data_IF_265225567889
#
_entry.id   IF_265225567889
#
_cell.length_a   1.000
_cell.length_b   1.000
_cell.length_c   1.000
_cell.angle_alpha   90.00
_cell.angle_beta   90.00
_cell.angle_gamma   90.00
#
_symmetry.space_group_name_H-M   'P 1'
#
loop_
_entity.id
_entity.type
_entity.pdbx_description
1 polymer ?
#
# COMPACT_ATOMS: atom_id res chain seq x y z
N UNK A 1 -17.70 -3.52 1.66
CA UNK A 1 -17.16 -4.19 0.62
C UNK A 1 -17.66 -4.87 -0.50
N UNK A 2 -18.37 -6.13 -0.58
CA UNK A 2 -18.73 -6.18 -1.88
C UNK A 2 -20.26 -5.35 -2.77
N UNK A 3 -20.26 -4.64 -2.02
CA UNK A 3 -21.37 -3.15 -2.62
C UNK A 3 -20.53 -2.18 -3.45
N UNK A 4 -18.82 -2.34 -2.92
CA UNK A 4 -18.30 -1.11 -3.05
C UNK A 4 -17.43 -1.95 -4.47
N UNK A 5 -17.39 -3.20 -4.60
CA UNK A 5 -16.71 -3.51 -5.23
C UNK A 5 -18.13 -3.63 -6.84
N UNK A 6 -19.21 -3.55 -6.62
CA UNK A 6 -20.16 -3.71 -7.77
C UNK A 6 -20.20 -2.25 -7.93
N UNK A 7 -20.40 -1.19 -7.08
CA UNK A 7 -20.30 0.56 -7.32
C UNK A 7 -19.04 0.86 -8.09
N UNK A 8 -17.74 0.87 -7.90
CA UNK A 8 -16.91 0.68 -8.52
C UNK A 8 -16.86 -0.04 -10.35
N UNK A 9 -17.16 -1.06 -10.08
CA UNK A 9 -17.55 -1.46 -11.60
C UNK A 9 -18.32 -0.91 -12.36
N UNK A 10 -19.68 -0.06 -12.02
CA UNK A 10 -20.92 0.68 -12.34
C UNK A 10 -20.04 2.35 -12.84
N UNK A 11 -19.46 3.02 -11.39
CA UNK A 11 -18.92 4.18 -11.99
C UNK A 11 -18.42 4.11 -12.93
N UNK A 12 -16.68 2.77 -12.80
CA UNK A 12 -16.08 2.45 -14.15
C UNK A 12 -16.61 3.14 -15.94
N UNK A 13 -18.42 2.33 -15.98
CA UNK A 13 -18.97 1.83 -17.28
C UNK A 13 -19.28 3.19 -17.30
N UNK A 14 -19.65 3.97 -16.28
CA UNK A 14 -20.57 5.38 -16.65
C UNK A 14 -19.42 6.15 -17.02
N UNK A 15 -17.90 6.34 -16.19
CA UNK A 15 -16.85 7.23 -16.49
C UNK A 15 -16.52 7.18 -18.29
N UNK A 16 -16.29 5.78 -18.44
CA UNK A 16 -16.16 5.54 -19.81
C UNK A 16 -16.91 5.47 -20.96
N UNK A 17 -18.33 5.76 -20.67
CA UNK A 17 -19.67 5.88 -21.27
C UNK A 17 -19.67 7.23 -22.01
N UNK A 18 -19.01 8.65 -20.67
CA UNK A 18 -19.27 9.65 -21.31
C UNK A 18 -18.04 10.63 -22.06
N UNK A 19 -17.95 10.78 -23.40
CA UNK A 19 -16.99 11.19 -24.24
C UNK A 19 -16.30 12.59 -23.46
N UNK A 20 -17.15 13.07 -22.30
CA UNK A 20 -16.30 14.74 -22.03
C UNK A 20 -15.48 14.31 -21.10
N UNK A 21 -15.34 12.98 -20.65
CA UNK A 21 -13.96 13.05 -19.49
C UNK A 21 -12.49 12.76 -20.31
N UNK A 22 -12.78 12.52 -21.72
CA UNK A 22 -11.62 12.17 -22.02
C UNK A 22 -10.70 11.03 -21.84
N UNK A 23 -11.83 10.04 -21.12
CA UNK A 23 -10.83 8.24 -20.79
C UNK A 23 -10.94 7.49 -22.01
N UNK A 24 -11.74 7.68 -22.54
CA UNK A 24 -11.76 6.75 -24.04
C UNK A 24 -9.99 7.79 -25.05
N UNK A 25 -9.39 8.72 -24.97
CA UNK A 25 -8.59 9.40 -25.44
C UNK A 25 -7.17 9.37 -24.93
N UNK A 26 -7.35 8.48 -24.03
CA UNK A 26 -6.26 8.03 -22.68
C UNK A 26 -5.63 6.86 -23.73
N UNK A 27 -4.14 6.75 -23.87
CA UNK A 27 -3.15 5.86 -24.18
C UNK A 27 -3.73 4.43 -23.90
N UNK A 28 -3.99 3.78 -22.49
CA UNK A 28 -4.32 2.48 -22.20
C UNK A 28 -5.67 2.90 -21.51
N UNK A 29 -6.75 1.99 -21.58
CA UNK A 29 -7.79 1.72 -20.81
C UNK A 29 -7.21 2.05 -19.45
N UNK A 30 -7.82 3.20 -18.51
CA UNK A 30 -8.00 3.46 -16.89
C UNK A 30 -9.04 2.32 -15.95
N UNK A 31 -9.25 1.29 -15.14
CA UNK A 31 -10.09 0.75 -14.48
C UNK A 31 -9.55 1.20 -12.85
N UNK A 32 -10.35 1.44 -12.02
CA UNK A 32 -9.87 1.72 -10.78
C UNK A 32 -11.03 0.47 -10.12
N UNK A 33 -10.55 0.27 -8.98
CA UNK A 33 -11.62 -0.16 -8.07
C UNK A 33 -11.47 0.52 -6.96
N UNK A 34 -12.71 1.35 -6.78
CA UNK A 34 -12.86 2.23 -5.70
C UNK A 34 -13.50 1.38 -4.85
N UNK A 35 -12.94 1.64 -3.26
CA UNK A 35 -13.20 1.48 -1.71
C UNK A 35 -13.12 1.75 -1.07
N UNK A 36 -14.19 1.82 -0.11
CA UNK A 36 -14.76 3.02 1.27
C UNK A 36 -13.84 2.11 2.10
N UNK A 37 -13.18 3.77 2.38
CA UNK A 37 -12.10 3.59 3.68
C UNK A 37 -12.59 2.78 4.95
N UNK A 38 -14.12 3.22 5.24
CA UNK A 38 -14.42 2.95 6.34
C UNK A 38 -15.29 1.85 7.01
N UNK A 39 -14.87 0.77 5.71
CA UNK A 39 -15.59 -0.58 5.66
C UNK A 39 -14.69 -1.47 5.09
N UNK A 40 -13.00 -1.17 4.57
CA UNK A 40 -12.14 -1.77 4.84
C UNK A 40 -11.01 -2.02 5.48
N UNK A 41 -10.40 -3.07 6.07
CA UNK A 41 -9.23 -3.07 6.97
C UNK A 41 -8.07 -2.09 5.93
N UNK A 42 -7.40 -1.38 7.05
CA UNK A 42 -6.50 -0.61 6.59
C UNK A 42 -5.47 -1.25 5.85
N UNK A 43 -5.04 -0.86 3.89
CA UNK A 43 -4.00 -1.95 3.31
C UNK A 43 -2.29 -1.10 3.86
N UNK A 44 -1.73 -1.65 3.52
CA UNK A 44 -0.12 -1.35 3.74
C UNK A 44 -0.32 0.25 3.20
N UNK A 45 0.95 0.38 3.49
CA UNK A 45 1.55 1.67 3.25
C UNK A 45 2.69 1.81 2.70
N UNK A 46 2.63 1.21 1.53
CA UNK A 46 3.95 1.16 0.34
C UNK A 46 3.79 2.97 -0.26
N UNK A 47 5.25 2.81 -0.39
CA UNK A 47 5.38 4.19 -1.43
C UNK A 47 5.84 3.48 -2.71
N UNK A 48 5.32 4.00 -3.72
CA UNK A 48 5.23 3.62 -4.90
C UNK A 48 5.06 4.67 -5.81
N UNK A 49 6.65 5.23 -6.71
CA UNK A 49 6.63 6.33 -7.37
C UNK A 49 6.26 6.02 -8.79
N UNK A 50 5.10 6.45 -9.50
CA UNK A 50 4.67 6.05 -10.82
C UNK A 50 4.97 6.68 -11.72
N UNK A 51 5.43 6.21 -12.97
CA UNK A 51 6.14 7.05 -14.24
C UNK A 51 4.69 8.53 -14.51
N UNK A 52 5.68 9.76 -14.86
CA UNK A 52 4.53 11.10 -14.62
C UNK A 52 3.56 10.77 -16.05
N UNK A 53 3.62 10.04 -17.22
CA UNK A 53 2.30 9.75 -18.09
C UNK A 53 1.24 8.98 -17.18
N UNK A 54 1.68 7.90 -16.36
CA UNK A 54 0.43 7.11 -15.16
C UNK A 54 -0.31 8.07 -14.17
N UNK A 55 0.98 9.00 -14.17
CA UNK A 55 -0.09 10.23 -12.68
C UNK A 55 -1.04 10.63 -13.82
N UNK A 56 -0.37 11.22 -15.17
CA UNK A 56 -1.69 12.38 -15.54
C UNK A 56 -2.88 11.52 -16.06
N UNK A 57 -2.83 9.89 -16.25
CA UNK A 57 -4.15 9.44 -16.33
C UNK A 57 -4.76 9.42 -14.98
N UNK A 58 -4.46 9.22 -13.91
CA UNK A 58 -4.76 9.16 -12.94
C UNK A 58 -5.53 10.26 -12.51
N UNK A 59 -4.88 11.44 -12.88
CA UNK A 59 -5.60 12.74 -12.63
C UNK A 59 -6.71 12.77 -13.29
N UNK A 60 -6.89 12.46 -14.81
CA UNK A 60 -7.63 12.57 -15.15
C UNK A 60 -8.69 11.84 -14.83
N UNK A 61 -8.57 10.59 -14.48
CA UNK A 61 -9.75 9.66 -14.02
C UNK A 61 -10.20 9.91 -12.59
N UNK A 62 -9.39 10.73 -11.69
CA UNK A 62 -9.58 11.60 -10.67
C UNK A 62 -10.30 12.96 -10.70
N UNK A 63 -10.28 13.53 -12.03
CA UNK A 63 -11.03 15.07 -11.86
C UNK A 63 -12.32 14.35 -12.16
N UNK A 64 -12.28 13.32 -13.24
CA UNK A 64 -13.47 12.81 -13.76
C UNK A 64 -14.47 12.18 -12.82
N UNK A 65 -14.13 11.41 -12.26
CA UNK A 65 -14.47 10.84 -10.69
C UNK A 65 -15.53 11.99 -9.61
N UNK A 66 -14.59 12.64 -9.50
CA UNK A 66 -14.91 14.28 -9.07
C UNK A 66 -16.07 14.99 -9.40
N UNK A 67 -16.10 14.81 -10.87
CA UNK A 67 -17.29 15.67 -11.27
C UNK A 67 -18.63 14.78 -11.22
N UNK A 68 -18.80 13.51 -11.06
CA UNK A 68 -19.63 12.91 -10.89
C UNK A 68 -19.95 12.43 -9.51
N UNK A 69 -18.90 12.52 -9.06
CA UNK A 69 -19.61 12.52 -6.75
C UNK A 69 -18.86 13.75 -5.99
N UNK A 70 -19.16 15.17 -6.84
CA UNK A 70 -18.40 16.41 -6.34
C UNK A 70 -18.00 16.63 -4.83
N UNK A 71 -18.58 15.81 -3.85
CA UNK A 71 -18.30 15.51 -2.53
C UNK A 71 -17.02 14.63 -2.09
N UNK A 72 -16.25 13.89 -2.96
CA UNK A 72 -15.29 12.64 -2.88
C UNK A 72 -14.60 12.50 -3.82
N UNK A 73 -13.08 12.71 -2.69
CA UNK A 73 -11.92 12.44 -4.12
C UNK A 73 -11.23 11.36 -3.91
N UNK A 74 -10.20 10.58 -4.58
CA UNK A 74 -9.62 9.59 -4.96
C UNK A 74 -8.26 9.64 -4.38
N UNK A 75 -8.09 8.65 -3.17
CA UNK A 75 -6.90 8.29 -2.93
C UNK A 75 -6.42 7.17 -3.62
N UNK A 76 -5.14 7.20 -4.27
CA UNK A 76 -4.88 5.76 -4.80
C UNK A 76 -3.47 5.35 -4.08
N UNK A 77 -3.78 4.33 -4.19
CA UNK A 77 -2.51 3.05 -3.71
C UNK A 77 -1.72 2.54 -4.89
N UNK A 78 -1.01 3.28 -5.52
CA UNK A 78 -0.36 2.47 -6.34
C UNK A 78 0.36 1.13 -6.18
N UNK A 79 0.91 0.96 -5.81
CA UNK A 79 1.25 -0.03 -5.02
C UNK A 79 0.26 -1.82 -5.61
N UNK A 80 -1.19 -1.73 -5.48
CA UNK A 80 -1.72 -2.09 -5.20
C UNK A 80 -2.61 -2.33 -6.64
N UNK A 81 -2.70 -2.99 -7.27
CA UNK A 81 -3.22 -3.02 -8.53
C UNK A 81 -2.56 -4.35 -9.67
N UNK A 82 -3.33 -4.30 -10.93
CA UNK A 82 -2.50 -5.47 -11.85
C UNK A 82 -2.74 -4.58 -13.61
N UNK A 83 -1.49 -4.38 -13.88
CA UNK A 83 -1.43 -4.03 -15.08
C UNK A 83 -1.05 -4.68 -16.49
N UNK A 84 -2.12 -4.53 -17.36
CA UNK A 84 -1.43 -5.23 -18.46
C UNK A 84 -0.70 -4.72 -19.26
N UNK A 85 0.85 -5.12 -19.47
CA UNK A 85 1.85 -4.37 -20.45
C UNK A 85 2.33 -5.46 -21.56
N UNK A 86 2.50 -4.99 -22.73
CA UNK A 86 3.24 -5.41 -23.82
C UNK A 86 4.27 -4.56 -24.17
N UNK A 87 5.29 -5.97 -24.15
CA UNK A 87 6.72 -5.42 -24.45
C UNK A 87 7.04 -6.17 -25.26
N UNK A 88 7.56 -5.21 -26.51
CA UNK A 88 8.46 -5.33 -28.07
C UNK A 88 10.12 -5.55 -27.28
N UNK A 89 10.30 -6.18 -27.58
CA UNK A 89 11.72 -6.58 -27.45
C UNK A 89 12.20 -6.88 -29.02
N UNK A 90 13.13 -6.48 -29.46
CA UNK A 90 14.10 -7.32 -30.87
C UNK A 90 13.53 -8.08 -31.37
N UNK A 91 13.96 -9.35 -30.65
CA UNK A 91 13.46 -10.77 -31.04
C UNK A 91 12.11 -11.53 -30.43
N UNK A 92 11.43 -10.73 -30.23
CA UNK A 92 9.74 -11.09 -29.74
C UNK A 92 8.85 -9.26 -28.63
N UNK A 93 7.51 -10.07 -28.98
CA UNK A 93 6.71 -9.56 -28.13
C UNK A 93 5.65 -10.19 -27.18
N UNK A 94 6.08 -9.65 -26.38
CA UNK A 94 5.45 -10.67 -25.07
C UNK A 94 4.24 -9.82 -24.30
N UNK A 95 2.84 -10.33 -24.07
CA UNK A 95 2.19 -9.70 -23.24
C UNK A 95 2.15 -10.72 -21.66
N UNK A 96 2.28 -9.45 -20.80
CA UNK A 96 2.05 -10.10 -19.60
C UNK A 96 0.65 -9.29 -18.72
N UNK A 97 0.54 -10.00 -17.62
CA UNK A 97 -0.40 -8.99 -16.68
C UNK A 97 0.71 -9.29 -15.13
N UNK A 98 0.85 -7.51 -15.13
CA UNK A 98 1.81 -7.90 -13.63
C UNK A 98 1.59 -6.43 -12.51
N UNK A 99 2.21 -7.02 -11.55
CA UNK A 99 2.21 -6.02 -10.61
C UNK A 99 2.43 -4.40 -10.72
N UNK A 100 1.57 -3.10 -10.32
CA UNK A 100 2.17 -1.78 -11.15
C UNK A 100 3.78 -1.41 -11.07
N UNK A 101 4.28 -1.94 -9.25
CA UNK A 101 5.98 -2.25 -9.52
C UNK A 101 6.58 -2.94 -10.57
N UNK A 102 6.33 -3.97 -10.78
CA UNK A 102 6.74 -4.53 -11.74
C UNK A 102 6.85 -3.37 -13.36
N UNK A 103 6.17 -3.45 -13.64
CA UNK A 103 5.71 -2.29 -14.61
C UNK A 103 6.44 -1.37 -15.07
N UNK A 104 6.34 -0.86 -13.21
CA UNK A 104 7.31 0.66 -13.01
C UNK A 104 8.93 0.21 -13.45
N UNK A 105 9.13 -0.98 -12.79
CA UNK A 105 10.93 -1.43 -13.05
C UNK A 105 10.78 -1.69 -14.59
N UNK A 106 10.32 -2.27 -15.39
CA UNK A 106 11.12 -2.64 -16.40
C UNK A 106 10.34 -1.12 -17.52
N UNK A 107 9.55 -0.13 -17.34
CA UNK A 107 9.55 1.26 -17.87
C UNK A 107 10.68 2.04 -17.67
N UNK A 108 11.62 1.83 -16.71
CA UNK A 108 12.92 3.29 -16.10
C UNK A 108 13.70 2.06 -17.48
N UNK A 109 13.44 0.59 -17.23
CA UNK A 109 14.75 0.08 -18.26
C UNK A 109 14.67 0.90 -19.64
N UNK A 110 13.64 1.12 -19.91
CA UNK A 110 13.49 1.57 -21.52
C UNK A 110 14.10 3.11 -21.72
N UNK A 111 14.55 3.64 -20.65
CA UNK A 111 15.15 4.89 -20.58
C UNK A 111 16.79 4.93 -20.71
N UNK A 112 16.95 3.77 -19.30
CA UNK A 112 18.45 3.40 -19.57
C UNK A 112 18.50 2.00 -19.54
N UNK A 113 19.34 1.10 -20.13
CA UNK A 113 19.82 -0.15 -20.33
C UNK A 113 20.26 -0.67 -18.69
N UNK A 114 20.96 0.21 -17.97
CA UNK A 114 21.66 -0.46 -17.04
C UNK A 114 21.50 0.29 -15.79
N UNK A 115 21.08 -0.15 -14.58
CA UNK A 115 20.55 0.30 -13.25
C UNK A 115 20.96 -0.44 -12.37
N UNK A 116 21.25 0.08 -11.20
CA UNK A 116 21.37 -0.15 -9.46
C UNK A 116 20.52 -0.30 -8.38
N UNK A 117 20.23 -1.23 -8.36
CA UNK A 117 18.85 -1.55 -7.29
C UNK A 117 19.17 -0.38 -6.14
N UNK A 118 20.02 0.28 -5.89
CA UNK A 118 20.14 1.72 -5.06
C UNK A 118 19.95 2.98 -5.84
N UNK A 119 20.03 2.88 -7.38
CA UNK A 119 19.38 4.00 -8.13
C UNK A 119 17.77 4.12 -8.44
N UNK A 120 17.45 2.35 -8.40
CA UNK A 120 15.96 2.28 -8.86
C UNK A 120 15.22 2.49 -7.44
N UNK A 121 15.68 1.82 -6.28
CA UNK A 121 15.03 2.37 -4.89
C UNK A 121 15.31 3.64 -4.43
N UNK A 122 16.12 4.70 -4.77
CA UNK A 122 15.81 6.40 -4.51
C UNK A 122 14.65 6.49 -5.47
N UNK A 123 14.72 6.23 -6.61
CA UNK A 123 14.01 6.65 -8.25
C UNK A 123 12.33 6.08 -7.68
N UNK A 124 11.72 4.93 -7.44
CA UNK A 124 10.65 4.31 -6.91
C UNK A 124 10.18 4.74 -5.76
N UNK A 125 11.09 5.17 -4.94
CA UNK A 125 10.88 5.24 -3.64
C UNK A 125 10.41 3.90 -2.86
N UNK A 126 10.96 2.59 -3.36
CA UNK A 126 10.73 1.32 -2.74
C UNK A 126 11.81 0.52 -2.21
N UNK A 127 11.64 0.13 -1.01
CA UNK A 127 12.87 -0.69 -0.32
C UNK A 127 13.53 -1.35 -1.27
N UNK A 128 15.44 -1.51 -1.27
CA UNK A 128 15.92 -2.24 -1.88
C UNK A 128 16.21 -4.16 -1.86
N UNK A 129 15.54 -4.73 -1.04
CA UNK A 129 14.78 -5.50 -0.23
C UNK A 129 13.71 -6.10 -1.01
N UNK A 130 12.79 -5.07 -1.19
CA UNK A 130 11.59 -5.53 -1.50
C UNK A 130 11.93 -5.55 -3.43
N UNK A 131 12.56 -4.35 -4.26
CA UNK A 131 13.44 -3.94 -5.29
C UNK A 131 13.56 -5.51 -5.77
N UNK A 132 14.78 -6.07 -5.25
CA UNK A 132 15.87 -7.69 -5.31
C UNK A 132 14.66 -8.57 -5.71
N UNK A 133 13.39 -8.95 -4.71
CA UNK A 133 12.83 -9.78 -4.94
C UNK A 133 11.76 -9.47 -6.43
N UNK A 134 11.26 -8.23 -6.76
CA UNK A 134 10.88 -7.69 -7.76
C UNK A 134 11.66 -7.94 -8.64
N UNK A 135 12.70 -7.88 -8.93
CA UNK A 135 13.63 -7.77 -9.88
C UNK A 135 13.82 -9.13 -10.45
N UNK A 136 13.66 -10.37 -9.50
CA UNK A 136 13.88 -11.38 -9.65
C UNK A 136 12.94 -12.54 -10.74
N UNK A 137 11.78 -11.74 -10.62
CA UNK A 137 10.60 -12.37 -11.34
C UNK A 137 11.20 -11.87 -12.86
N UNK A 138 11.78 -10.98 -12.99
CA UNK A 138 11.74 -10.18 -14.30
C UNK A 138 13.83 -10.93 -14.82
N UNK A 139 14.42 -11.37 -14.17
CA UNK A 139 15.83 -12.30 -14.27
C UNK A 139 14.58 -14.01 -14.55
N UNK A 140 14.38 -14.10 -14.27
CA UNK A 140 12.95 -15.71 -14.59
C UNK A 140 12.73 -15.41 -15.66
N UNK A 141 12.02 -14.25 -16.19
CA UNK A 141 11.27 -14.04 -17.57
C UNK A 141 12.77 -13.87 -18.82
N UNK A 142 14.14 -14.09 -18.04
CA UNK A 142 15.04 -13.60 -18.92
C UNK A 142 15.20 -12.68 -19.35
N UNK A 143 14.46 -11.27 -19.00
CA UNK A 143 14.73 -9.55 -19.84
C UNK A 143 15.85 -9.22 -19.11
N UNK A 144 15.66 -9.68 -17.97
CA UNK A 144 17.06 -9.03 -16.71
C UNK A 144 18.02 -9.92 -16.69
N UNK A 145 19.60 -9.16 -16.48
CA UNK A 145 20.61 -10.09 -16.10
C UNK A 145 21.36 -9.28 -15.00
N UNK A 146 21.68 -10.29 -13.87
CA UNK A 146 22.71 -9.40 -13.33
C UNK A 146 24.28 -9.04 -14.11
N UNK A 147 25.07 -8.05 -13.88
CA UNK A 147 25.95 -8.43 -14.34
C UNK A 147 27.33 -7.95 -12.85
N UNK A 148 26.87 -6.81 -12.08
CA UNK A 148 27.33 -6.79 -10.77
C UNK A 148 26.93 -6.65 -9.53
N UNK A 149 27.17 -6.80 -8.52
CA UNK A 149 26.18 -7.20 -7.40
C UNK A 149 25.33 -5.51 -7.55
N UNK A 150 23.85 -5.73 -7.18
CA UNK A 150 23.35 -5.02 -7.71
C UNK A 150 22.94 -3.96 -8.87
N UNK A 151 23.89 -4.46 -9.41
CA UNK A 151 23.54 -4.42 -11.10
C UNK A 151 22.59 -4.79 -12.25
N UNK A 152 22.16 -4.70 -12.74
CA UNK A 152 20.89 -5.18 -13.72
C UNK A 152 21.08 -4.83 -15.15
N UNK A 153 21.05 -5.50 -16.39
CA UNK A 153 20.69 -4.75 -17.70
C UNK A 153 19.96 -5.80 -18.03
N UNK A 154 19.85 -4.54 -19.23
CA UNK A 154 18.04 -5.09 -20.12
C UNK A 154 18.68 -6.12 -21.03
N UNK A 155 18.08 -7.45 -21.33
CA UNK A 155 18.45 -8.22 -22.18
C UNK A 155 17.72 -8.66 -23.70
N UNK A 156 18.32 -7.97 -24.44
CA UNK A 156 16.89 -7.46 -25.95
C UNK A 156 16.95 -9.02 -26.64
N UNK A 157 17.86 -9.76 -26.08
CA UNK A 157 18.37 -11.12 -27.01
C UNK A 157 18.39 -12.44 -26.66
N UNK A 158 17.91 -13.29 -26.52
CA UNK A 158 17.97 -14.16 -25.94
C UNK A 158 18.93 -15.31 -26.41
N UNK A 159 20.49 -15.21 -25.90
CA UNK A 159 21.30 -15.91 -26.83
C UNK A 159 21.26 -17.64 -26.86
N UNK A 160 20.11 -17.84 -26.41
CA UNK A 160 19.94 -19.36 -26.52
C UNK A 160 18.34 -20.00 -25.99
N UNK A 161 18.55 -20.84 -27.46
CA UNK A 161 17.10 -21.50 -27.79
C UNK A 161 17.16 -22.52 -26.50
N UNK A 162 16.91 -22.62 -25.30
CA UNK A 162 16.03 -23.45 -24.94
C UNK A 162 14.73 -23.38 -24.46
N UNK A 163 14.00 -23.97 -25.23
CA UNK A 163 12.50 -24.14 -24.98
C UNK A 163 12.28 -24.88 -23.85
N UNK A 164 11.68 -23.74 -22.74
CA UNK A 164 10.53 -24.28 -21.91
C UNK A 164 9.68 -23.15 -22.07
N UNK A 165 8.34 -23.75 -23.43
CA UNK A 165 7.43 -22.79 -23.30
C UNK A 165 6.73 -23.35 -21.45
N UNK A 166 7.20 -22.18 -20.89
CA UNK A 166 6.19 -21.65 -19.52
C UNK A 166 4.86 -21.13 -19.77
N UNK A 167 3.52 -21.88 -20.20
CA UNK A 167 2.68 -21.61 -20.68
C UNK A 167 2.93 -20.48 -20.02
N UNK A 168 1.71 -19.31 -20.71
CA UNK A 168 1.27 -17.67 -19.92
C UNK A 168 0.56 -17.60 -18.73
N UNK A 169 0.38 -18.82 -18.58
CA UNK A 169 -1.35 -19.40 -17.19
C UNK A 169 -0.07 -19.57 -15.87
N UNK A 170 1.11 -19.04 -15.92
CA UNK A 170 1.73 -19.48 -14.63
C UNK A 170 1.57 -17.81 -13.90
N UNK A 171 0.58 -17.60 -13.36
CA UNK A 171 0.40 -16.73 -12.22
C UNK A 171 1.44 -16.04 -11.59
N UNK A 172 1.22 -14.84 -11.22
CA UNK A 172 2.06 -14.70 -10.32
C UNK A 172 1.76 -15.22 -8.51
N UNK A 173 2.56 -16.38 -8.44
CA UNK A 173 2.58 -16.79 -7.24
C UNK A 173 3.06 -16.17 -5.64
N UNK A 174 3.69 -15.91 -6.25
CA UNK A 174 4.66 -14.89 -5.55
C UNK A 174 4.05 -13.30 -4.79
N UNK A 175 2.86 -13.11 -4.80
CA UNK A 175 1.81 -12.25 -4.40
C UNK A 175 0.66 -12.29 -3.45
N UNK A 176 0.91 -13.70 -3.69
CA UNK A 176 -0.15 -14.13 -2.85
C UNK A 176 0.29 -13.85 -1.14
N UNK A 177 1.57 -13.99 -1.34
CA UNK A 177 1.83 -14.08 0.71
C UNK A 177 2.26 -13.22 1.10
N UNK A 178 2.09 -11.62 0.40
CA UNK A 178 1.86 -10.18 1.07
C UNK A 178 0.35 -10.02 1.12
N UNK A 179 -0.55 -9.97 2.00
CA UNK A 179 -1.62 -9.72 1.75
C UNK A 179 -1.58 -7.94 2.51
N UNK A 180 -2.66 -7.76 1.39
CA UNK A 180 -2.53 -6.13 0.49
C UNK A 180 -3.22 -5.44 1.98
N UNK A 181 -3.71 -6.30 3.02
CA UNK A 181 -4.51 -5.82 4.02
C UNK A 181 -3.12 -5.78 5.03
N UNK A 182 -2.83 -4.24 5.91
CA UNK A 182 -2.41 -4.48 7.22
C UNK A 182 -2.90 -5.79 7.88
N UNK A 183 -1.06 -6.26 8.85
CA UNK A 183 -1.53 -7.36 9.61
C UNK A 183 -2.75 -6.50 10.45
N UNK A 184 -3.05 -7.37 11.41
CA UNK A 184 -4.14 -7.70 12.64
C UNK A 184 -2.85 -6.76 13.16
N UNK A 185 -2.08 -6.77 13.80
CA UNK A 185 -1.09 -6.19 14.53
C UNK A 185 -0.88 -4.90 14.36
N UNK A 186 -0.71 -4.27 12.74
CA UNK A 186 -0.46 -3.15 12.66
C UNK A 186 -1.67 -2.12 13.01
N UNK A 187 -3.15 -3.05 12.58
CA UNK A 187 -4.43 -1.96 12.83
C UNK A 187 -4.48 -2.01 14.58
N UNK A 188 -3.85 -2.94 15.65
CA UNK A 188 -4.23 -2.83 16.79
C UNK A 188 -2.84 -2.15 17.04
N UNK A 189 -2.27 -1.70 16.89
CA UNK A 189 -1.24 -0.56 17.49
C UNK A 189 -1.65 1.01 17.13
N UNK A 190 -2.69 0.95 16.03
CA UNK A 190 -3.16 2.17 15.12
C UNK A 190 -3.99 2.65 16.37
N UNK A 191 -4.81 1.64 16.42
CA UNK A 191 -6.15 1.48 17.89
C UNK A 191 -5.72 2.18 19.26
N UNK A 192 -4.63 1.14 19.52
CA UNK A 192 -3.35 1.67 21.40
C UNK A 192 -3.19 3.24 20.79
N UNK A 193 -2.89 3.75 19.58
CA UNK A 193 -2.60 4.80 19.02
C UNK A 193 -3.45 6.22 19.73
N UNK A 194 -4.64 5.21 19.27
CA UNK A 194 -6.14 6.52 19.50
C UNK A 194 -5.99 6.31 21.29
N UNK A 195 -5.77 5.16 21.98
CA UNK A 195 -6.14 5.24 23.68
C UNK A 195 -4.57 5.86 23.94
N UNK A 196 -3.81 6.08 23.37
CA UNK A 196 -2.91 6.73 24.02
C UNK A 196 -2.92 8.25 24.21
N UNK A 197 -2.87 8.61 23.09
CA UNK A 197 -3.87 10.01 22.77
C UNK A 197 -4.50 10.58 24.19
N UNK A 198 -5.82 9.64 24.11
CA UNK A 198 -6.90 9.86 25.08
C UNK A 198 -6.13 9.72 26.38
N UNK A 199 -5.29 8.97 26.98
CA UNK A 199 -4.57 8.84 28.06
C UNK A 199 -3.81 9.82 28.49
N UNK A 200 -2.88 10.45 27.05
CA UNK A 200 -2.37 11.20 27.65
C UNK A 200 -3.29 12.53 28.05
N UNK A 201 -4.25 12.90 27.29
CA UNK A 201 -4.37 14.16 27.71
C UNK A 201 -6.02 13.45 29.04
N UNK A 202 -5.84 12.59 29.65
CA UNK A 202 -6.27 12.71 30.83
C UNK A 202 -5.58 12.63 31.66
N UNK A 203 -3.91 12.17 31.64
CA UNK A 203 -3.11 12.35 32.97
C UNK A 203 -2.76 13.70 32.75
N UNK A 204 -2.41 14.54 31.62
CA UNK A 204 -2.25 15.43 31.44
C UNK A 204 -3.43 17.02 32.49
N UNK A 205 -4.15 16.72 32.51
CA UNK A 205 -5.74 16.95 33.65
C UNK A 205 -5.89 16.65 34.84
N UNK A 206 -5.65 15.49 35.10
CA UNK A 206 -5.97 14.46 36.29
C UNK A 206 -4.73 14.41 37.04
N UNK A 207 -3.21 14.61 36.74
CA UNK A 207 -1.94 14.20 37.18
C UNK A 207 -2.12 12.73 37.13
N UNK A 208 -2.62 12.20 38.07
CA UNK A 208 -2.56 10.64 38.48
C UNK A 208 -3.64 9.94 38.29
N UNK A 209 -3.63 8.73 37.67
CA UNK A 209 -4.69 7.85 37.87
C UNK A 209 -4.37 6.15 37.82
N UNK A 210 -4.99 5.00 38.69
CA UNK A 210 -5.21 4.03 38.58
C UNK A 210 -5.84 3.39 37.17
N UNK A 211 -5.26 2.13 36.77
CA UNK A 211 -5.36 0.98 35.88
C UNK A 211 -7.06 1.66 35.32
N UNK A 212 -7.81 1.22 36.97
CA UNK A 212 -9.26 0.93 36.79
C UNK A 212 -9.95 1.90 36.18
N UNK A 213 -9.78 3.38 36.45
CA UNK A 213 -9.65 4.58 36.25
C UNK A 213 -9.75 4.82 35.20
N UNK A 214 -8.57 4.20 34.32
CA UNK A 214 -8.16 5.03 33.26
C UNK A 214 -8.99 3.94 31.91
N UNK A 215 -9.05 2.58 32.43
CA UNK A 215 -10.22 1.73 31.61
C UNK A 215 -11.58 2.19 31.75
N UNK A 216 -12.04 2.86 32.56
CA UNK A 216 -13.16 3.13 32.94
C UNK A 216 -14.04 3.94 31.92
N UNK A 217 -12.83 5.36 32.22
CA UNK A 217 -12.74 6.25 31.28
C UNK A 217 -12.67 6.37 29.48
N UNK A 218 -11.26 5.53 29.42
CA UNK A 218 -11.55 4.98 27.89
C UNK A 218 -12.86 4.12 27.56
N UNK A 219 -13.37 3.37 28.57
CA UNK A 219 -15.23 3.03 28.21
C UNK A 219 -16.22 4.15 27.90
N UNK A 220 -16.05 4.76 28.55
CA UNK A 220 -16.81 5.85 28.99
C UNK A 220 -16.54 6.68 27.70
N UNK A 221 -15.57 7.29 27.20
CA UNK A 221 -15.48 8.18 26.12
C UNK A 221 -14.72 7.60 24.91
N UNK A 222 -13.63 6.68 24.62
CA UNK A 222 -13.26 6.19 23.07
C UNK A 222 -14.46 5.02 22.62
N UNK A 223 -15.05 4.10 23.51
CA UNK A 223 -16.02 3.22 22.56
C UNK A 223 -17.20 3.66 22.69
N UNK A 224 -17.87 4.74 22.91
CA UNK A 224 -18.82 5.51 22.18
C UNK A 224 -18.65 5.93 21.12
N UNK A 225 -17.61 5.81 20.17
CA UNK A 225 -17.93 5.90 18.63
C UNK A 225 -18.04 4.86 18.00
N UNK A 226 -18.52 5.01 16.71
CA UNK A 226 -18.64 3.86 15.22
C UNK A 226 -17.70 2.70 15.48
N UNK A 227 -16.76 2.74 16.01
CA UNK A 227 -15.45 1.96 16.00
C UNK A 227 -15.50 1.53 17.41
N UNK A 228 -16.30 1.11 18.03
CA UNK A 228 -16.04 0.70 19.48
C UNK A 228 -15.32 -0.48 19.96
N UNK A 229 -13.91 -0.38 20.12
CA UNK A 229 -12.83 -1.43 20.44
C UNK A 229 -12.81 -1.48 21.30
N UNK A 230 -13.32 -2.99 21.66
CA UNK A 230 -13.37 -3.64 23.30
C UNK A 230 -12.05 -3.95 23.68
N UNK A 231 -11.37 -2.64 24.53
CA UNK A 231 -9.88 -3.14 25.26
C UNK A 231 -10.57 -3.84 26.58
N UNK A 232 -9.51 -5.13 26.93
CA UNK A 232 -10.04 -5.35 27.97
C UNK A 232 -8.96 -4.89 29.20
N UNK A 233 -9.21 -5.22 30.27
CA UNK A 233 -8.60 -4.63 31.46
C UNK A 233 -7.34 -5.17 31.17
N UNK A 234 -6.92 -6.50 31.21
CA UNK A 234 -5.67 -7.20 30.80
C UNK A 234 -4.30 -6.52 30.14
N UNK A 235 -5.00 -6.19 28.55
CA UNK A 235 -4.73 -5.51 27.34
C UNK A 235 -3.94 -4.25 28.09
N UNK A 236 -4.82 -3.17 28.71
CA UNK A 236 -4.30 -1.92 29.21
C UNK A 236 -3.21 -2.04 29.43
N UNK A 237 -3.54 -2.56 30.70
CA UNK A 237 -2.36 -2.87 31.78
C UNK A 237 -1.23 -3.24 31.15
N UNK A 238 -0.69 -4.34 30.23
CA UNK A 238 0.43 -4.69 28.95
C UNK A 238 0.33 -3.53 28.23
N UNK A 239 -0.10 -3.00 27.83
CA UNK A 239 0.13 -1.44 27.08
C UNK A 239 0.10 -0.31 27.72
N UNK A 240 0.10 -0.27 28.80
CA UNK A 240 1.23 1.20 30.03
C UNK A 240 1.94 0.38 30.52
N UNK A 241 2.02 -0.69 30.62
CA UNK A 241 3.35 -1.60 30.89
C UNK A 241 4.75 -1.20 30.24
N UNK A 242 4.27 -1.48 28.89
CA UNK A 242 4.77 -1.16 27.60
C UNK A 242 5.30 0.25 27.95
N UNK A 243 4.55 1.19 27.80
CA UNK A 243 4.67 3.00 27.67
C UNK A 243 5.68 3.05 29.11
N UNK A 244 5.12 2.37 30.26
CA UNK A 244 6.52 2.68 31.60
C UNK A 244 7.82 2.25 31.03
N UNK A 245 8.12 0.87 30.31
CA UNK A 245 8.95 0.33 29.86
C UNK A 245 10.05 1.34 28.84
N UNK A 246 8.78 2.36 28.00
CA UNK A 246 9.21 2.94 27.18
C UNK A 246 9.61 4.79 27.81
N UNK A 247 9.50 4.79 29.11
CA UNK A 247 10.35 5.73 29.41
C UNK A 247 9.08 6.98 29.35
N UNK A 248 7.60 6.76 28.65
CA UNK A 248 6.70 7.91 28.63
C UNK A 248 5.46 7.86 29.99
N UNK A 249 5.71 7.13 30.12
CA UNK A 249 4.84 6.75 31.59
C UNK A 249 5.69 6.23 32.95
N UNK A 250 4.96 7.02 33.89
CA UNK A 250 6.04 6.46 35.52
C UNK A 250 4.93 5.82 36.22
N UNK A 251 4.99 4.73 36.23
CA UNK A 251 4.10 3.79 37.74
C UNK A 251 4.50 3.80 39.22
N UNK A 252 4.12 4.14 39.95
CA UNK A 252 4.69 4.49 41.27
C UNK A 252 3.33 4.07 42.52
N UNK A 253 3.16 3.09 43.42
CA UNK A 253 2.09 3.31 44.66
C UNK A 253 0.62 2.59 43.66
N UNK A 254 0.41 2.10 42.48
CA UNK A 254 -0.46 1.68 42.00
C UNK A 254 -1.32 2.53 40.87
N UNK A 255 -0.71 3.73 40.68
CA UNK A 255 -0.81 4.85 39.77
C UNK A 255 0.03 5.14 38.75
N UNK A 256 -0.51 5.35 37.42
CA UNK A 256 0.49 6.44 35.81
C UNK A 256 0.16 7.19 36.37
N UNK A 257 1.12 7.71 35.65
CA UNK A 257 1.55 9.49 35.67
C UNK A 257 2.52 9.68 34.42
N UNK A 258 2.61 11.03 33.80
CA UNK A 258 3.26 11.58 32.92
C UNK A 258 4.88 12.02 34.02
N UNK A 259 5.39 11.55 32.91
CA UNK A 259 6.80 12.09 33.44
C UNK A 259 6.70 13.79 33.37
N UNK A 260 7.56 14.26 34.31
CA UNK A 260 7.74 15.90 34.02
C UNK A 260 8.39 15.99 32.95
N UNK A 261 8.17 16.93 32.12
CA UNK A 261 8.99 17.72 31.21
C UNK A 261 9.86 18.73 31.68
#
# INVERSE_FOLDING_TARGET
>A
MLKDVYDSKRINAHLHSDPNFNLDRQQFPSMAMILSAQFWPPFKEETLELPSFVKEHLQIYTKAFETLKGNRTLSWKPHLGSVNIDIELKDRKINLTVSPTHATIIWHFQTKNQWTVEELSQLMHVPATVLRRKIAFWQSQGMLREVSTDSFLLVEESATRSRCPVAPDMVCEDEETESAMASAHDQREEELQVFWSYIVGMLTNLDLMPLDRIHQMLKMFASQGPTAVECSLQELRHFLDRKVREHKLLFSGGFYRLPKS
#
